data_IF_024010036288
#
_entry.id   IF_024010036288
#
_cell.length_a   1.000
_cell.length_b   1.000
_cell.length_c   1.000
_cell.angle_alpha   90.00
_cell.angle_beta   90.00
_cell.angle_gamma   90.00
#
_symmetry.space_group_name_H-M   'P 1'
#
loop_
_entity.id
_entity.type
_entity.pdbx_description
1 polymer ?
#
# COMPACT_ATOMS: atom_id res chain seq x y z
N UNK A 1 -3.02 27.04 11.51
CA UNK A 1 -3.99 25.62 11.73
C UNK A 1 -3.72 25.04 10.33
N UNK A 2 -3.97 26.04 8.96
CA UNK A 2 -3.94 25.55 8.01
C UNK A 2 -2.43 25.02 7.00
N UNK A 3 -1.68 25.72 7.06
CA UNK A 3 -0.14 25.41 7.09
C UNK A 3 0.03 23.59 7.65
N UNK A 4 0.11 23.59 9.06
CA UNK A 4 0.43 22.25 9.58
C UNK A 4 -0.61 21.21 9.18
N UNK A 5 -1.94 21.55 8.54
CA UNK A 5 -2.64 20.66 8.07
C UNK A 5 -2.01 20.34 6.44
N UNK A 6 -1.92 21.45 5.58
CA UNK A 6 -1.09 20.97 4.44
C UNK A 6 0.08 20.63 4.21
N UNK A 7 1.13 20.68 5.30
CA UNK A 7 2.63 20.06 5.55
C UNK A 7 1.77 18.52 5.84
N UNK A 8 0.85 18.60 6.91
CA UNK A 8 0.79 16.53 6.93
C UNK A 8 0.46 15.91 5.81
N UNK A 9 -0.91 16.50 4.93
CA UNK A 9 -1.12 15.86 3.70
C UNK A 9 -0.40 16.14 2.49
N UNK A 10 0.73 16.37 2.46
CA UNK A 10 1.72 16.87 1.76
C UNK A 10 2.99 15.39 1.99
N UNK A 11 3.31 15.29 3.31
CA UNK A 11 4.20 14.53 3.64
C UNK A 11 3.39 12.89 4.13
N UNK A 12 2.34 13.25 3.79
CA UNK A 12 1.66 11.75 3.97
C UNK A 12 2.18 11.29 2.64
N UNK A 13 1.25 12.36 1.56
CA UNK A 13 1.25 11.53 0.47
C UNK A 13 2.23 11.35 -0.37
N UNK A 14 3.32 12.07 -0.03
CA UNK A 14 4.84 11.82 -0.33
C UNK A 14 5.17 10.45 -0.22
N UNK A 15 4.69 10.42 1.00
CA UNK A 15 5.29 8.98 1.50
C UNK A 15 4.70 7.47 1.33
N UNK A 16 3.26 7.92 1.35
CA UNK A 16 2.46 6.33 1.18
C UNK A 16 2.30 6.34 -0.68
N UNK A 17 2.05 7.49 -1.15
CA UNK A 17 2.00 7.16 -2.89
C UNK A 17 3.11 6.27 -3.35
N UNK A 18 4.74 6.66 -3.21
CA UNK A 18 5.58 5.68 -3.67
C UNK A 18 5.53 4.46 -3.34
N UNK A 19 5.40 4.28 -1.88
CA UNK A 19 5.16 3.00 -1.32
C UNK A 19 3.96 1.96 -1.57
N UNK A 20 3.02 2.54 -1.80
CA UNK A 20 2.01 1.88 -2.30
C UNK A 20 2.04 1.05 -4.05
N UNK A 21 2.75 2.30 -4.77
CA UNK A 21 3.19 2.01 -5.86
C UNK A 21 4.02 0.70 -5.99
N UNK A 22 4.79 0.90 -5.18
CA UNK A 22 5.49 -0.23 -5.15
C UNK A 22 5.35 -1.51 -4.55
N UNK A 23 4.83 -1.56 -3.34
CA UNK A 23 3.67 -2.75 -3.21
C UNK A 23 3.03 -2.99 -3.92
N UNK A 24 2.03 -2.40 -4.78
CA UNK A 24 1.10 -2.89 -5.79
C UNK A 24 2.14 -3.33 -7.04
N UNK A 25 3.33 -2.83 -7.32
CA UNK A 25 4.03 -3.58 -8.07
C UNK A 25 4.37 -5.00 -7.98
N UNK A 26 4.90 -4.72 -6.68
CA UNK A 26 5.72 -6.20 -6.30
C UNK A 26 5.04 -7.45 -6.36
N UNK A 27 3.26 -6.98 -5.52
CA UNK A 27 1.93 -7.73 -5.84
C UNK A 27 2.10 -8.05 -7.35
N UNK A 28 1.77 -7.50 -7.93
CA UNK A 28 1.45 -7.41 -9.60
C UNK A 28 2.38 -8.60 -10.08
N UNK A 29 4.19 -8.16 -10.15
CA UNK A 29 4.63 -9.02 -10.28
C UNK A 29 5.17 -10.17 -9.71
N UNK A 30 4.58 -10.67 -8.19
CA UNK A 30 4.71 -11.90 -7.93
C UNK A 30 3.75 -12.52 -8.60
N UNK A 31 2.23 -11.96 -8.79
CA UNK A 31 1.33 -12.87 -9.15
C UNK A 31 1.58 -13.42 -10.65
N UNK A 32 2.13 -12.43 -11.22
CA UNK A 32 2.31 -12.86 -12.42
C UNK A 32 2.99 -13.82 -12.83
N UNK A 33 3.90 -14.10 -11.55
CA UNK A 33 4.68 -15.16 -11.66
C UNK A 33 4.12 -16.37 -11.66
N UNK A 34 3.48 -17.03 -10.13
CA UNK A 34 2.92 -17.48 -9.68
C UNK A 34 2.05 -18.52 -10.82
N UNK A 35 2.10 -19.85 -10.46
CA UNK A 35 0.84 -20.83 -10.66
C UNK A 35 -0.40 -20.94 -10.82
N UNK A 36 -1.16 -21.00 -11.47
CA UNK A 36 -2.77 -20.88 -11.90
C UNK A 36 -3.33 -21.24 -10.71
N UNK A 37 -2.87 -22.79 -10.02
CA UNK A 37 -3.47 -22.45 -8.61
C UNK A 37 -3.46 -21.44 -7.64
N UNK A 38 -2.53 -21.18 -7.60
CA UNK A 38 -2.07 -20.11 -6.68
C UNK A 38 -2.69 -18.52 -6.74
N UNK A 39 -2.69 -18.20 -8.18
CA UNK A 39 -2.48 -16.68 -8.53
C UNK A 39 -5.07 -16.29 -8.00
N UNK A 40 -5.47 -17.22 -7.59
CA UNK A 40 -6.87 -17.15 -7.68
C UNK A 40 -6.81 -16.50 -6.30
N UNK A 41 -6.13 -17.55 -5.20
CA UNK A 41 -5.87 -17.26 -3.80
C UNK A 41 -5.12 -15.79 -3.52
N UNK A 42 -3.95 -15.61 -4.32
CA UNK A 42 -3.37 -14.55 -3.61
C UNK A 42 -4.06 -13.27 -4.03
N UNK A 43 -4.69 -13.22 -5.64
CA UNK A 43 -5.86 -12.40 -5.91
C UNK A 43 -6.84 -11.81 -5.03
N UNK A 44 -7.37 -12.91 -4.69
CA UNK A 44 -8.17 -12.56 -3.50
C UNK A 44 -7.77 -12.04 -2.33
N UNK A 45 -6.79 -12.13 -1.48
CA UNK A 45 -6.41 -12.11 -0.48
C UNK A 45 -5.86 -10.64 -0.62
N UNK A 46 -5.43 -10.21 -1.80
CA UNK A 46 -4.80 -8.85 -1.98
C UNK A 46 -5.92 -8.12 -2.87
N UNK A 47 -7.03 -8.59 -2.71
CA UNK A 47 -8.23 -7.46 -3.14
C UNK A 47 -9.01 -7.17 -1.40
N UNK A 48 -8.96 -8.14 -1.00
CA UNK A 48 -9.99 -7.99 0.54
C UNK A 48 -9.77 -6.15 1.19
N UNK A 49 -8.37 -5.52 1.35
CA UNK A 49 -8.46 -4.58 2.17
C UNK A 49 -9.79 -4.02 1.03
N UNK A 50 -9.80 -3.69 0.02
CA UNK A 50 -10.69 -2.55 -0.90
C UNK A 50 -12.23 -2.77 -0.36
N UNK A 51 -11.86 -4.19 0.38
CA UNK A 51 -13.79 -4.06 0.85
C UNK A 51 -13.93 -4.02 1.74
N UNK A 52 -13.03 -3.26 2.68
CA UNK A 52 -13.73 -2.30 4.06
C UNK A 52 -13.17 -1.12 3.86
N UNK A 53 -14.29 -0.88 3.86
CA UNK A 53 -14.56 0.91 4.30
C UNK A 53 -13.19 1.69 4.64
N UNK A 54 -13.00 2.69 4.53
CA UNK A 54 -12.12 3.57 5.11
C UNK A 54 -12.35 3.77 6.61
N UNK A 55 -13.18 4.45 6.93
CA UNK A 55 -13.96 4.84 8.36
C UNK A 55 -13.70 3.17 9.31
N UNK A 56 -14.59 2.46 8.64
CA UNK A 56 -14.63 0.96 9.52
C UNK A 56 -13.15 0.33 9.82
N UNK A 57 -12.53 0.34 8.69
CA UNK A 57 -11.10 0.05 8.96
C UNK A 57 -10.14 0.96 9.99
N UNK A 58 -10.18 1.89 9.65
CA UNK A 58 -9.39 2.77 10.94
C UNK A 58 -9.54 3.05 11.90
N UNK A 59 -11.13 2.29 12.83
CA UNK A 59 -11.94 2.50 13.59
C UNK A 59 -11.42 1.00 13.97
N UNK A 60 -10.86 -0.10 13.51
CA UNK A 60 -10.55 -1.08 13.69
C UNK A 60 -9.36 -1.28 14.27
N UNK A 61 -8.28 -0.75 13.41
CA UNK A 61 -7.16 -0.22 13.64
C UNK A 61 -6.85 0.45 14.61
N UNK A 62 -7.88 1.97 15.29
CA UNK A 62 -7.88 2.38 16.52
C UNK A 62 -7.72 1.59 17.62
N UNK A 63 -8.69 0.21 17.78
CA UNK A 63 -9.02 -0.88 18.60
C UNK A 63 -7.72 -1.66 18.66
N UNK A 64 -7.64 -2.03 17.78
CA UNK A 64 -6.15 -3.25 17.73
C UNK A 64 -4.62 -2.36 18.21
N UNK A 65 -4.72 -0.59 18.17
CA UNK A 65 -3.13 -0.11 18.90
C UNK A 65 -3.83 -0.13 20.26
N UNK A 66 -4.58 -0.15 20.64
CA UNK A 66 -5.49 0.26 21.79
C UNK A 66 -4.75 -0.58 22.97
N UNK A 67 -3.99 -0.31 24.11
CA UNK A 67 -3.01 -0.68 25.13
C UNK A 67 -3.77 -1.94 25.59
N UNK A 68 -4.63 -2.48 25.28
CA UNK A 68 -5.82 -3.41 25.46
C UNK A 68 -5.78 -4.08 24.04
N UNK A 69 -5.42 -3.59 23.09
CA UNK A 69 -5.98 -4.18 21.82
C UNK A 69 -4.60 -5.36 21.55
N UNK A 70 -4.99 -6.42 20.65
CA UNK A 70 -4.26 -6.94 19.97
C UNK A 70 -3.04 -6.76 19.58
N UNK A 71 -2.46 -5.62 19.08
CA UNK A 71 -1.51 -5.08 18.47
C UNK A 71 -0.63 -4.36 19.55
N UNK A 72 -1.57 -3.57 20.46
CA UNK A 72 -0.79 -2.67 21.40
C UNK A 72 0.02 -4.17 22.36
N UNK A 73 -1.23 -4.92 23.13
CA UNK A 73 -0.54 -5.80 23.85
C UNK A 73 1.06 -6.49 23.62
N UNK A 74 1.10 -7.25 22.49
CA UNK A 74 1.97 -7.73 21.52
C UNK A 74 2.73 -6.39 21.43
N UNK A 75 3.55 -5.31 21.37
CA UNK A 75 4.30 -4.20 21.31
C UNK A 75 4.55 -4.10 22.55
N UNK A 76 3.87 -4.23 23.78
CA UNK A 76 4.43 -4.15 25.07
C UNK A 76 4.69 -5.35 25.14
N UNK A 77 4.26 -6.72 25.05
CA UNK A 77 5.06 -7.74 25.54
C UNK A 77 6.60 -7.60 24.89
N UNK A 78 6.70 -6.99 23.24
CA UNK A 78 8.36 -7.05 22.90
C UNK A 78 8.88 -6.10 23.34
N UNK A 79 8.54 -5.24 23.70
CA UNK A 79 9.36 -4.02 24.32
C UNK A 79 9.26 -4.18 25.37
N UNK A 80 8.68 -5.28 26.34
CA UNK A 80 9.08 -4.86 27.71
C UNK A 80 8.67 -3.68 28.27
N UNK A 81 8.02 -3.13 28.21
CA UNK A 81 7.22 -2.30 28.94
C UNK A 81 6.24 -1.84 28.86
N UNK A 82 4.94 -2.19 29.85
CA UNK A 82 3.81 -2.74 30.29
C UNK A 82 3.05 -0.92 29.93
N UNK A 83 3.75 0.23 30.27
CA UNK A 83 3.10 1.48 29.85
C UNK A 83 3.32 2.17 27.91
N UNK A 84 3.76 1.32 27.48
CA UNK A 84 4.24 1.48 26.11
C UNK A 84 2.82 2.19 25.42
N UNK A 85 2.24 3.35 24.96
CA UNK A 85 1.22 3.61 24.85
C UNK A 85 1.35 4.39 23.16
N UNK A 86 0.70 3.10 22.18
CA UNK A 86 0.93 3.30 20.62
C UNK A 86 0.15 4.41 20.48
N UNK A 87 -0.69 4.81 20.87
CA UNK A 87 -1.45 6.40 20.87
C UNK A 87 -1.24 7.75 21.77
N UNK A 88 -0.10 7.56 22.78
CA UNK A 88 0.66 8.65 23.39
C UNK A 88 1.72 9.05 22.41
N UNK A 89 2.23 8.74 21.44
CA UNK A 89 3.21 8.56 20.96
C UNK A 89 3.24 9.01 18.96
N UNK A 90 3.12 10.23 18.89
CA UNK A 90 2.86 11.01 17.25
C UNK A 90 3.32 10.07 16.39
N UNK A 91 4.91 9.91 16.62
CA UNK A 91 5.35 9.05 15.73
C UNK A 91 5.33 7.55 15.57
N UNK A 92 4.66 6.86 16.31
CA UNK A 92 3.83 5.46 16.18
C UNK A 92 2.57 5.75 15.51
N UNK A 93 2.06 6.42 16.16
CA UNK A 93 0.18 7.31 15.48
C UNK A 93 1.08 7.33 13.77
N UNK A 94 1.97 7.94 13.50
CA UNK A 94 2.20 7.96 12.06
C UNK A 94 2.55 7.11 11.31
N UNK A 95 2.99 6.65 11.59
CA UNK A 95 3.51 4.72 11.06
C UNK A 95 2.45 3.97 10.83
N UNK A 96 1.67 3.73 11.67
CA UNK A 96 -0.13 3.50 11.68
C UNK A 96 -0.69 3.29 10.41
N UNK A 97 -0.63 5.10 10.51
CA UNK A 97 -1.36 5.61 9.74
C UNK A 97 -0.98 5.61 7.95
N UNK A 98 0.25 5.18 7.95
CA UNK A 98 1.00 5.18 6.29
C UNK A 98 0.90 3.97 6.58
N UNK A 99 0.95 2.85 6.98
CA UNK A 99 0.67 1.48 6.89
C UNK A 99 -0.71 1.31 6.75
N UNK A 100 -1.74 1.46 7.69
CA UNK A 100 -2.90 1.77 6.90
C UNK A 100 -3.13 2.55 5.33
N UNK A 101 -2.68 3.35 4.91
CA UNK A 101 -2.86 3.82 3.85
C UNK A 101 -2.29 3.50 2.86
N UNK A 102 -1.40 2.81 3.10
CA UNK A 102 -0.40 1.84 2.16
C UNK A 102 -1.24 0.27 1.88
N UNK A 103 -1.57 -0.18 3.14
CA UNK A 103 -2.19 -1.52 2.74
C UNK A 103 -3.59 -1.44 2.35
N UNK A 104 -4.54 -0.14 2.81
CA UNK A 104 -5.74 -0.05 2.13
C UNK A 104 -5.97 0.07 0.65
N UNK A 105 -4.84 0.99 0.47
CA UNK A 105 -4.64 1.68 -0.98
C UNK A 105 -3.83 0.55 -2.48
N UNK A 106 -3.47 0.13 -1.79
CA UNK A 106 -1.97 -1.44 -2.53
C UNK A 106 -3.33 -2.11 -3.45
N UNK A 107 -4.18 -2.83 -3.09
CA UNK A 107 -4.87 -3.35 -3.83
C UNK A 107 -5.35 -2.99 -5.52
N UNK A 108 -5.70 -0.98 -5.29
CA UNK A 108 -6.34 -0.88 -6.59
C UNK A 108 -4.85 -0.41 -7.64
N UNK A 109 -3.55 0.01 -6.56
CA UNK A 109 -2.23 -0.14 -7.49
C UNK A 109 -2.18 -1.46 -8.06
N UNK A 110 -2.17 -2.29 -7.29
CA UNK A 110 -2.04 -4.20 -7.88
C UNK A 110 -3.17 -4.17 -8.82
N UNK A 111 -3.89 -4.16 -9.04
CA UNK A 111 -4.77 -4.48 -10.05
C UNK A 111 -4.43 -3.69 -11.57
N UNK A 112 -4.49 -2.37 -11.08
CA UNK A 112 -3.73 -1.56 -12.53
C UNK A 112 -2.79 -1.95 -13.24
N UNK A 113 -1.98 -2.35 -12.38
CA UNK A 113 -0.74 -2.92 -12.77
C UNK A 113 -0.55 -4.35 -13.24
N UNK A 114 -1.18 -5.59 -12.74
CA UNK A 114 -1.76 -6.61 -12.84
C UNK A 114 -2.24 -6.75 -14.47
N UNK A 115 -2.84 -5.17 -14.46
CA UNK A 115 -3.71 -5.51 -16.07
C UNK A 115 -2.84 -4.89 -16.73
N UNK A 116 -1.89 -3.72 -16.87
CA UNK A 116 -1.06 -3.60 -17.72
C UNK A 116 -0.15 -4.29 -17.81
N UNK A 117 0.53 -5.34 -17.01
CA UNK A 117 1.52 -6.32 -17.25
C UNK A 117 0.82 -8.16 -18.09
N UNK A 118 -0.55 -7.66 -18.31
CA UNK A 118 -1.21 -8.67 -19.47
C UNK A 118 -1.25 -8.11 -20.84
N UNK A 119 -1.11 -7.00 -20.86
CA UNK A 119 -1.32 -5.88 -22.07
C UNK A 119 0.46 -6.18 -22.78
N UNK A 120 1.37 -6.25 -21.91
CA UNK A 120 3.33 -5.90 -22.71
C UNK A 120 3.05 -7.61 -23.74
N UNK A 121 3.60 -7.45 -24.59
CA UNK A 121 3.98 -8.12 -25.79
C UNK A 121 4.55 -9.49 -25.45
N UNK A 122 4.08 -10.59 -25.66
CA UNK A 122 5.19 -11.70 -25.48
C UNK A 122 6.40 -11.37 -26.07
N UNK A 123 6.44 -11.23 -27.50
CA UNK A 123 7.16 -11.43 -28.56
C UNK A 123 8.62 -10.32 -27.91
N UNK A 124 8.20 -9.43 -26.89
CA UNK A 124 9.27 -8.43 -26.30
C UNK A 124 9.99 -9.00 -25.09
N UNK A 125 9.63 -9.75 -24.78
CA UNK A 125 10.15 -10.61 -23.34
C UNK A 125 10.84 -11.63 -24.49
N UNK A 126 10.15 -12.51 -25.18
CA UNK A 126 11.00 -13.64 -25.88
C UNK A 126 12.23 -13.12 -26.53
N UNK A 127 12.40 -12.11 -27.30
CA UNK A 127 13.67 -11.12 -28.08
C UNK A 127 14.52 -10.98 -26.60
N UNK A 128 13.96 -10.31 -25.35
CA UNK A 128 15.05 -10.12 -24.72
C UNK A 128 15.47 -11.30 -24.03
N UNK A 129 15.23 -12.59 -24.08
CA UNK A 129 15.43 -13.75 -23.33
C UNK A 129 16.32 -14.01 -24.72
N UNK A 130 16.34 -14.35 -25.69
CA UNK A 130 17.25 -15.34 -26.91
C UNK A 130 18.23 -13.95 -26.69
N UNK A 131 18.26 -12.54 -26.06
CA UNK A 131 19.33 -11.90 -26.24
C UNK A 131 20.41 -11.88 -24.86
N UNK A 132 19.60 -12.75 -24.07
CA UNK A 132 20.05 -13.18 -22.88
C UNK A 132 19.96 -12.63 -21.59
N UNK A 133 19.02 -11.38 -21.55
CA UNK A 133 18.65 -10.97 -20.66
C UNK A 133 18.14 -11.69 -19.18
N UNK A 134 18.32 -11.28 -18.27
CA UNK A 134 18.15 -12.06 -17.06
C UNK A 134 16.85 -11.42 -16.69
N UNK A 135 16.02 -11.98 -15.61
CA UNK A 135 14.63 -11.76 -15.49
C UNK A 135 14.64 -10.18 -14.59
N UNK A 136 15.52 -9.94 -14.04
CA UNK A 136 15.79 -8.69 -13.59
C UNK A 136 16.06 -7.11 -14.63
N UNK A 137 16.86 -7.79 -15.24
CA UNK A 137 16.86 -6.97 -16.74
C UNK A 137 15.27 -6.68 -16.95
N UNK A 138 14.56 -7.69 -17.60
CA UNK A 138 13.36 -7.69 -18.34
C UNK A 138 12.46 -6.83 -17.94
N UNK A 139 12.30 -6.90 -16.44
CA UNK A 139 11.66 -6.49 -15.41
C UNK A 139 11.73 -4.80 -15.27
N UNK A 140 13.41 -4.38 -15.54
CA UNK A 140 13.96 -2.82 -15.61
C UNK A 140 13.67 -2.48 -16.68
N UNK A 141 13.91 -2.92 -17.70
CA UNK A 141 13.79 -2.34 -19.36
C UNK A 141 12.74 -2.84 -20.04
N UNK A 142 12.02 -3.88 -20.39
CA UNK A 142 10.49 -4.10 -20.46
C UNK A 142 9.44 -3.53 -20.09
N UNK A 143 9.41 -4.31 -18.59
CA UNK A 143 8.00 -4.27 -17.88
C UNK A 143 7.87 -2.85 -16.90
N UNK A 144 9.05 -1.91 -16.49
CA UNK A 144 8.94 -1.27 -16.16
C UNK A 144 8.47 -0.02 -17.11
N UNK A 145 9.00 0.14 -17.76
CA UNK A 145 9.00 1.21 -18.83
C UNK A 145 7.33 1.25 -19.26
N UNK A 146 7.13 0.03 -19.96
CA UNK A 146 5.82 -0.30 -20.05
C UNK A 146 4.87 0.23 -19.32
N UNK A 147 4.68 -0.03 -17.66
CA UNK A 147 4.05 0.10 -16.83
C UNK A 147 3.90 1.98 -16.53
N UNK A 148 5.13 2.28 -17.06
CA UNK A 148 4.90 3.93 -16.63
C UNK A 148 3.63 4.80 -16.79
N UNK A 149 3.03 4.65 -17.76
CA UNK A 149 1.63 5.85 -18.02
C UNK A 149 0.89 5.12 -16.81
N UNK A 150 1.34 3.93 -15.94
CA UNK A 150 -0.13 3.26 -15.39
C UNK A 150 0.65 3.88 -14.32
N UNK A 151 1.70 3.85 -13.78
CA UNK A 151 2.52 4.44 -12.93
C UNK A 151 2.15 6.04 -12.39
N UNK A 152 1.77 6.69 -13.18
CA UNK A 152 1.93 8.31 -13.64
C UNK A 152 0.18 8.22 -13.57
N UNK A 153 -0.52 7.60 -13.80
CA UNK A 153 -1.95 7.26 -13.54
C UNK A 153 -2.24 6.57 -12.02
N UNK A 154 -1.78 6.06 -11.80
CA UNK A 154 -1.95 5.51 -10.08
C UNK A 154 -1.66 6.86 -9.60
N UNK A 155 -0.56 7.17 -9.46
CA UNK A 155 0.33 8.42 -8.71
C UNK A 155 -0.49 9.49 -8.13
N UNK A 156 -1.61 9.97 -9.94
CA UNK A 156 -2.41 11.09 -9.95
C UNK A 156 -3.39 10.82 -9.13
N UNK A 157 -4.30 9.80 -9.71
CA UNK A 157 -5.18 9.15 -8.36
C UNK A 157 -5.16 8.96 -7.05
N UNK A 158 -4.10 8.73 -6.94
CA UNK A 158 -3.71 8.91 -5.19
C UNK A 158 -2.88 10.00 -4.77
N UNK A 159 -2.41 10.67 -5.57
CA UNK A 159 -2.60 12.36 -5.28
C UNK A 159 -4.06 12.75 -5.08
N UNK A 160 -4.95 12.56 -5.95
CA UNK A 160 -6.26 13.09 -5.08
C UNK A 160 -6.90 12.90 -4.11
N UNK A 161 -7.37 11.50 -4.56
CA UNK A 161 -7.63 10.34 -2.87
C UNK A 161 -6.44 10.86 -1.52
N UNK A 162 -5.92 11.57 -1.38
CA UNK A 162 -4.22 11.56 -0.04
C UNK A 162 -4.93 13.31 -0.09
N UNK A 163 -5.25 13.84 -0.63
CA UNK A 163 -5.97 15.52 -0.30
C UNK A 163 -7.78 15.08 -0.09
N UNK A 164 -7.81 13.72 0.12
CA UNK A 164 -9.21 13.57 0.73
C UNK A 164 -9.55 12.87 2.03
N UNK A 165 -8.69 12.78 2.61
CA UNK A 165 -7.94 11.83 3.90
C UNK A 165 -8.05 12.20 5.14
N UNK A 166 -9.64 12.16 5.02
CA UNK A 166 -10.49 13.41 6.48
C UNK A 166 -11.03 11.70 7.10
N UNK A 167 -11.50 10.97 6.73
CA UNK A 167 -12.09 9.40 7.34
C UNK A 167 -11.05 8.63 7.88
N UNK A 168 -9.67 8.51 7.95
CA UNK A 168 -8.94 7.79 8.26
C UNK A 168 -8.61 9.01 9.94
N UNK A 169 -8.69 10.23 9.89
CA UNK A 169 -7.89 10.91 10.50
C UNK A 169 -9.37 11.17 11.62
N UNK A 170 -10.60 11.17 11.18
CA UNK A 170 -11.44 11.36 12.11
C UNK A 170 -11.88 10.23 13.04
N UNK A 171 -11.63 8.83 12.29
CA UNK A 171 -11.36 7.23 12.79
C UNK A 171 -10.46 7.46 13.90
N UNK A 172 -9.32 8.03 13.71
CA UNK A 172 -8.35 8.01 14.80
C UNK A 172 -8.22 9.28 15.99
N UNK A 173 -9.23 10.06 15.72
CA UNK A 173 -9.71 10.93 16.74
C UNK A 173 -11.07 11.18 17.04
N UNK A 174 -11.31 10.11 17.06
CA UNK A 174 -13.19 9.53 17.53
C UNK A 174 -13.52 10.17 18.90
N UNK A 175 -12.29 10.02 19.78
CA UNK A 175 -12.26 10.38 21.09
C UNK A 175 -11.60 11.68 21.77
N UNK A 176 -11.57 12.29 21.09
CA UNK A 176 -10.66 13.91 21.36
C UNK A 176 -11.31 15.20 21.30
#
# INVERSE_FOLDING_TARGET
PFYRAMGFTLTYTFVVTPLLIILGLMIALAVNSLHRLFKGVVIFFSLLPMIVSPLIGSLVLFWMIDSRGILGSALQWMAGDPDLSLKASTGLTWVMLIVYGVWHAAPFAFVVFYAGLQTLPKDQLESAMIDGASRGQQVRYEVIPHLMPLVTFVALIQLMDNFRVFEPIVGFNAEA
#
